data_IF_207957441740
#
_entry.id   IF_207957441740
#
_cell.length_a   1.000
_cell.length_b   1.000
_cell.length_c   1.000
_cell.angle_alpha   90.00
_cell.angle_beta   90.00
_cell.angle_gamma   90.00
#
_symmetry.space_group_name_H-M   'P 1'
#
loop_
_entity.id
_entity.type
_entity.pdbx_description
1 polymer ?
#
# COMPACT_ATOMS: atom_id res chain seq x y z
N UNK A 1 -10.31 -7.94 15.67
CA UNK A 1 -11.26 -8.71 14.61
C UNK A 1 -12.71 -8.28 14.26
N UNK A 2 -13.34 -7.12 14.38
CA UNK A 2 -14.33 -6.36 13.66
C UNK A 2 -13.70 -5.72 12.14
N UNK A 3 -12.42 -4.86 12.39
CA UNK A 3 -12.19 -4.15 11.09
C UNK A 3 -11.96 -5.29 10.20
N UNK A 4 -11.10 -6.54 10.50
CA UNK A 4 -10.91 -7.35 9.33
C UNK A 4 -12.48 -8.01 8.79
N UNK A 5 -13.39 -8.36 9.22
CA UNK A 5 -14.63 -8.76 8.81
C UNK A 5 -15.13 -7.80 7.82
N UNK A 6 -14.95 -6.44 8.40
CA UNK A 6 -15.27 -5.34 7.39
C UNK A 6 -14.56 -5.12 5.78
N UNK A 7 -13.48 -5.65 6.22
CA UNK A 7 -12.28 -5.26 5.29
C UNK A 7 -12.12 -6.55 3.82
N UNK A 8 -12.52 -7.76 4.48
CA UNK A 8 -12.76 -9.10 4.36
C UNK A 8 -13.47 -9.67 2.93
N UNK A 9 -13.83 -8.45 2.40
CA UNK A 9 -14.77 -8.43 1.41
C UNK A 9 -14.48 -7.64 0.08
N UNK A 10 -13.15 -7.02 0.26
CA UNK A 10 -12.49 -6.25 -0.96
C UNK A 10 -11.18 -7.39 -0.90
N UNK A 11 -10.46 -7.79 -0.26
CA UNK A 11 -9.34 -8.71 -0.31
C UNK A 11 -9.35 -9.87 -0.28
N UNK A 12 -10.68 -10.30 -0.15
CA UNK A 12 -11.15 -12.19 -0.17
C UNK A 12 -11.34 -12.37 -2.08
N UNK A 13 -10.95 -11.50 -2.98
CA UNK A 13 -11.68 -11.48 -4.41
C UNK A 13 -10.21 -11.80 -4.59
N UNK A 14 -8.99 -11.77 -4.30
CA UNK A 14 -7.25 -11.98 -4.54
C UNK A 14 -6.82 -13.33 -3.58
N UNK A 15 -7.47 -14.51 -3.58
CA UNK A 15 -7.30 -15.49 -3.04
C UNK A 15 -6.07 -16.45 -3.73
N UNK A 16 -6.46 -16.52 -5.09
CA UNK A 16 -5.24 -16.75 -6.42
C UNK A 16 -4.53 -15.67 -6.35
N UNK A 17 -4.05 -14.96 -5.55
CA UNK A 17 -3.02 -13.95 -6.11
C UNK A 17 -1.69 -14.30 -5.32
N UNK A 18 -0.85 -13.72 -6.05
CA UNK A 18 0.86 -13.77 -5.08
C UNK A 18 1.46 -12.30 -5.58
N UNK A 19 2.58 -12.20 -4.10
CA UNK A 19 3.72 -11.46 -4.64
C UNK A 19 4.61 -12.15 -4.74
N UNK A 20 5.68 -11.43 -5.50
CA UNK A 20 7.15 -11.67 -5.60
C UNK A 20 8.02 -10.96 -5.34
N UNK A 21 8.97 -11.66 -3.71
CA UNK A 21 9.78 -11.27 -3.26
C UNK A 21 11.68 -11.61 -4.32
N UNK A 22 12.12 -10.70 -4.34
CA UNK A 22 13.35 -10.88 -5.33
C UNK A 22 14.31 -11.20 -3.89
N UNK A 23 15.45 -11.91 -4.38
CA UNK A 23 16.47 -12.39 -3.23
C UNK A 23 17.56 -10.51 -3.08
N UNK A 24 18.05 -10.59 -1.78
CA UNK A 24 18.78 -9.52 -1.26
C UNK A 24 19.93 -9.74 -1.99
N UNK A 25 20.34 -8.13 -2.52
CA UNK A 25 21.14 -8.27 -3.68
C UNK A 25 22.42 -9.02 -3.13
N UNK A 26 23.31 -9.79 -4.72
CA UNK A 26 24.56 -10.26 -4.65
C UNK A 26 24.65 -9.69 -5.77
N UNK A 27 24.86 -8.30 -6.85
CA UNK A 27 24.74 -8.20 -8.21
C UNK A 27 25.41 -7.07 -8.64
N UNK A 28 26.31 -6.93 -10.08
CA UNK A 28 26.63 -5.52 -11.04
C UNK A 28 25.68 -4.96 -11.64
N UNK A 29 25.56 -4.31 -11.95
CA UNK A 29 25.22 -3.10 -12.99
C UNK A 29 24.30 -3.81 -13.78
N UNK A 30 25.26 -4.77 -14.93
CA UNK A 30 24.95 -5.37 -15.99
C UNK A 30 23.18 -6.34 -15.08
N UNK A 31 23.57 -7.09 -14.16
CA UNK A 31 22.61 -8.04 -13.54
C UNK A 31 21.30 -7.25 -13.87
N UNK A 32 21.36 -5.97 -12.82
CA UNK A 32 20.57 -5.13 -12.21
C UNK A 32 19.73 -4.97 -14.04
N UNK A 33 20.12 -4.51 -14.85
CA UNK A 33 19.33 -3.80 -16.02
C UNK A 33 18.75 -5.20 -16.62
N UNK A 34 19.66 -6.37 -16.77
CA UNK A 34 19.04 -7.72 -17.16
C UNK A 34 17.92 -8.06 -16.64
N UNK A 35 17.85 -7.81 -15.03
CA UNK A 35 16.93 -8.30 -14.36
C UNK A 35 15.39 -7.19 -14.28
N UNK A 36 15.59 -5.85 -14.72
CA UNK A 36 14.65 -4.59 -15.28
C UNK A 36 14.01 -5.38 -16.46
N UNK A 37 14.97 -5.53 -17.53
CA UNK A 37 14.53 -6.37 -18.69
C UNK A 37 13.44 -7.64 -18.09
N UNK A 38 13.73 -8.46 -17.75
CA UNK A 38 13.47 -9.49 -17.51
C UNK A 38 11.81 -9.37 -16.43
N UNK A 39 11.57 -8.57 -15.59
CA UNK A 39 10.44 -8.21 -15.12
C UNK A 39 9.50 -7.58 -15.64
N UNK A 40 10.11 -6.64 -16.73
CA UNK A 40 9.02 -6.09 -17.77
C UNK A 40 8.22 -7.05 -18.71
N UNK A 41 9.30 -8.45 -19.38
CA UNK A 41 8.88 -9.15 -20.22
C UNK A 41 7.56 -10.17 -19.10
N UNK A 42 7.83 -10.27 -17.55
CA UNK A 42 7.00 -11.16 -16.96
C UNK A 42 5.54 -10.58 -16.64
N UNK A 43 5.68 -9.09 -16.60
CA UNK A 43 4.36 -8.52 -16.56
C UNK A 43 3.79 -8.45 -17.85
N UNK A 44 4.76 -7.89 -18.99
CA UNK A 44 3.82 -8.03 -20.15
C UNK A 44 3.15 -9.42 -20.60
N UNK A 45 3.62 -10.60 -20.22
CA UNK A 45 3.01 -12.02 -20.26
C UNK A 45 1.95 -12.14 -19.77
N UNK A 46 1.55 -11.75 -17.83
CA UNK A 46 0.95 -12.09 -17.48
C UNK A 46 0.00 -11.31 -17.44
N UNK A 47 0.44 -9.96 -17.82
CA UNK A 47 -1.17 -9.30 -18.22
C UNK A 47 -1.99 -9.69 -19.79
N UNK A 48 -1.13 -10.36 -20.99
CA UNK A 48 -1.38 -10.50 -21.68
C UNK A 48 -2.95 -11.51 -21.44
N UNK A 49 -2.19 -12.25 -20.34
CA UNK A 49 -3.28 -13.74 -19.79
C UNK A 49 -4.30 -13.20 -18.98
N UNK A 50 -4.46 -11.63 -18.14
CA UNK A 50 -5.26 -11.08 -17.78
C UNK A 50 -4.93 -12.26 -16.19
N UNK A 51 -3.85 -12.30 -15.72
CA UNK A 51 -2.91 -13.09 -14.98
C UNK A 51 -2.05 -11.97 -14.09
N UNK A 52 -2.16 -10.73 -14.18
CA UNK A 52 -1.64 -9.72 -13.45
C UNK A 52 -2.51 -8.01 -13.06
N UNK A 53 -2.38 -7.96 -11.95
CA UNK A 53 -2.70 -6.14 -11.00
C UNK A 53 -1.90 -5.84 -10.88
N UNK A 54 -1.85 -4.16 -11.38
CA UNK A 54 -0.93 -3.41 -10.90
C UNK A 54 -1.93 -2.79 -10.17
N UNK A 55 -0.66 -2.40 -8.64
CA UNK A 55 -1.85 -1.05 -8.09
C UNK A 55 -0.80 -0.71 -7.06
N UNK A 56 -0.28 0.32 -7.95
CA UNK A 56 0.35 1.05 -6.78
C UNK A 56 0.31 2.07 -5.98
N UNK A 57 -0.17 2.55 -4.64
CA UNK A 57 -0.75 3.40 -3.77
C UNK A 57 -0.25 4.54 -3.63
N UNK A 58 -0.31 5.73 -2.81
CA UNK A 58 0.32 6.89 -2.57
C UNK A 58 0.70 6.70 -1.64
N UNK A 59 2.11 6.96 -1.24
CA UNK A 59 2.65 6.95 -0.59
C UNK A 59 2.44 7.73 0.91
N UNK A 60 2.69 6.83 2.59
CA UNK A 60 2.18 6.86 3.66
C UNK A 60 1.86 8.70 3.84
N UNK A 61 2.75 9.24 3.85
CA UNK A 61 3.17 10.82 4.18
C UNK A 61 2.67 11.78 3.43
N UNK A 62 1.98 10.95 2.22
CA UNK A 62 1.36 11.94 0.92
C UNK A 62 -0.14 12.82 1.19
N UNK A 63 -0.05 13.87 1.32
CA UNK A 63 -1.65 14.87 1.28
C UNK A 63 -2.03 14.29 0.60
N UNK A 64 -3.43 13.99 1.03
CA UNK A 64 -4.92 13.54 0.01
C UNK A 64 -5.23 14.38 -0.94
N UNK A 65 -4.35 15.94 -0.94
CA UNK A 65 -4.58 17.14 -2.27
C UNK A 65 -3.70 16.97 -3.02
N UNK A 66 -2.52 16.36 -2.84
CA UNK A 66 -1.06 16.07 -3.65
C UNK A 66 -1.33 15.68 -5.32
N UNK A 67 -1.70 16.14 -6.25
CA UNK A 67 -2.22 15.65 -7.69
C UNK A 67 -0.91 15.02 -8.39
N UNK A 68 0.21 15.25 -7.57
CA UNK A 68 1.25 14.98 -8.29
C UNK A 68 1.68 13.67 -9.07
N UNK A 69 1.63 12.71 -10.51
CA UNK A 69 1.62 12.09 -11.03
C UNK A 69 3.00 10.38 -10.59
N UNK A 70 3.56 11.17 -9.65
CA UNK A 70 5.24 10.25 -9.34
C UNK A 70 4.94 9.83 -7.59
N UNK A 71 4.10 11.17 -6.85
CA UNK A 71 4.28 11.00 -5.63
C UNK A 71 3.05 11.42 -4.78
N UNK A 72 2.16 11.99 -5.97
CA UNK A 72 0.86 12.28 -5.16
C UNK A 72 -0.41 10.98 -4.65
N UNK A 73 -1.14 11.62 -4.63
CA UNK A 73 -2.56 11.13 -3.88
C UNK A 73 -3.25 10.23 -5.53
N UNK A 74 -2.61 9.30 -5.54
CA UNK A 74 -2.67 8.85 -7.38
C UNK A 74 -2.00 7.52 -7.56
N UNK A 75 -3.43 6.51 -7.73
CA UNK A 75 -2.89 5.59 -7.72
C UNK A 75 -2.77 5.07 -9.23
N UNK A 76 -1.67 3.83 -9.58
CA UNK A 76 -1.18 3.11 -11.02
C UNK A 76 -2.22 2.40 -11.11
N UNK A 77 -2.75 1.66 -11.50
CA UNK A 77 -3.51 0.78 -11.97
C UNK A 77 -3.10 0.32 -13.79
N UNK A 78 -3.60 -1.53 -13.79
CA UNK A 78 -3.84 -1.76 -15.06
C UNK A 78 -5.34 -2.14 -15.75
N UNK A 79 -5.53 -2.74 -16.79
CA UNK A 79 -6.67 -3.17 -17.25
C UNK A 79 -8.25 -4.30 -16.60
N UNK A 80 -6.69 -5.27 -15.66
CA UNK A 80 -7.09 -6.47 -14.90
C UNK A 80 -8.00 -5.99 -13.06
N UNK A 81 -7.41 -4.64 -12.78
CA UNK A 81 -7.99 -4.09 -11.61
C UNK A 81 -9.20 -3.66 -11.76
N UNK A 82 -9.87 -3.52 -13.22
CA UNK A 82 -11.01 -2.96 -13.16
C UNK A 82 -12.22 -4.23 -13.17
N UNK A 83 -11.67 -5.71 -13.23
CA UNK A 83 -12.60 -6.85 -12.67
C UNK A 83 -13.02 -6.89 -11.22
N UNK A 84 -12.11 -6.24 -10.46
CA UNK A 84 -12.51 -6.05 -8.84
C UNK A 84 -13.30 -4.78 -8.95
N UNK A 85 -13.02 -3.32 -8.99
CA UNK A 85 -13.66 -2.98 -9.37
C UNK A 85 -14.96 -2.00 -10.27
N UNK A 86 -15.42 -3.02 -10.95
CA UNK A 86 -16.36 -2.69 -12.23
C UNK A 86 -17.38 -2.13 -11.68
N UNK A 87 -18.47 -3.09 -10.57
CA UNK A 87 -19.36 -2.37 -10.08
C UNK A 87 -19.87 -1.03 -9.45
N UNK A 88 -18.37 -0.24 -9.06
CA UNK A 88 -18.01 0.67 -8.54
C UNK A 88 -18.09 1.77 -9.54
N UNK A 89 -17.16 1.51 -10.86
CA UNK A 89 -17.29 2.70 -11.70
C UNK A 89 -17.68 2.16 -13.01
N UNK A 90 -18.33 1.15 -13.55
CA UNK A 90 -19.28 1.54 -14.81
C UNK A 90 -20.82 1.35 -13.84
N UNK A 91 -21.48 2.13 -15.42
CA UNK A 91 -21.08 2.07 -16.58
C UNK A 91 -20.24 3.59 -17.47
N UNK A 92 -19.83 4.17 -16.27
CA UNK A 92 -19.38 5.94 -16.50
C UNK A 92 -18.27 5.37 -17.27
N UNK A 93 -17.01 4.71 -16.57
CA UNK A 93 -15.66 5.02 -17.27
C UNK A 93 -15.62 4.02 -18.53
N UNK A 94 -15.45 4.30 -19.86
CA UNK A 94 -15.10 3.19 -20.93
C UNK A 94 -13.54 3.10 -20.85
N UNK A 95 -13.39 2.14 -20.32
CA UNK A 95 -12.17 1.69 -20.24
C UNK A 95 -11.36 0.97 -21.47
N UNK A 96 -10.51 1.76 -22.15
CA UNK A 96 -10.20 1.40 -23.64
C UNK A 96 -8.40 0.72 -23.27
N UNK A 97 -8.88 -0.79 -23.13
CA UNK A 97 -7.94 -1.02 -23.42
C UNK A 97 -7.02 -1.04 -24.82
N UNK A 98 -6.60 -0.13 -25.04
CA UNK A 98 -5.61 0.56 -26.17
C UNK A 98 -4.14 0.82 -25.86
N UNK A 99 -3.69 0.07 -26.65
CA UNK A 99 -1.90 0.56 -26.70
C UNK A 99 -1.96 1.76 -26.90
N UNK A 100 -1.02 2.34 -26.18
CA UNK A 100 -0.52 3.74 -25.94
C UNK A 100 -1.90 5.21 -25.49
N UNK A 101 -2.71 4.74 -25.41
CA UNK A 101 -3.56 5.03 -24.53
C UNK A 101 -3.77 5.46 -22.87
N UNK A 102 -3.69 6.28 -22.65
CA UNK A 102 -3.64 6.21 -20.83
C UNK A 102 -4.96 7.38 -20.34
N UNK A 103 -5.68 6.34 -19.42
CA UNK A 103 -6.97 7.01 -18.80
C UNK A 103 -6.49 7.45 -17.50
N UNK A 104 -7.02 8.73 -17.44
CA UNK A 104 -6.81 10.11 -16.22
C UNK A 104 -7.95 10.01 -15.59
N UNK A 105 -8.35 9.09 -14.42
CA UNK A 105 -9.49 9.62 -13.92
C UNK A 105 -9.58 10.34 -12.52
N UNK A 106 -10.34 11.73 -12.83
CA UNK A 106 -10.75 12.72 -11.97
C UNK A 106 -11.47 13.11 -10.70
N UNK A 107 -10.78 12.91 -9.58
CA UNK A 107 -12.16 13.14 -8.75
C UNK A 107 -12.63 14.60 -8.55
N UNK A 108 -13.54 14.04 -7.95
CA UNK A 108 -14.72 15.88 -8.03
C UNK A 108 -13.54 16.62 -7.26
N UNK A 109 -13.24 16.64 -6.48
CA UNK A 109 -12.34 18.03 -5.33
C UNK A 109 -11.28 18.21 -6.56
N UNK A 110 -10.76 17.65 -7.43
CA UNK A 110 -9.83 18.08 -8.25
C UNK A 110 -10.21 19.10 -10.07
N UNK A 111 -11.53 18.92 -10.12
CA UNK A 111 -11.79 19.33 -10.83
C UNK A 111 -11.46 20.74 -11.52
N UNK A 112 -11.60 21.88 -10.50
CA UNK A 112 -11.21 22.94 -10.70
C UNK A 112 -9.43 23.37 -10.81
N UNK A 113 -8.22 21.72 -10.06
CA UNK A 113 -7.66 21.82 -11.15
C UNK A 113 -7.15 21.41 -12.17
N UNK A 114 -8.19 20.63 -12.95
CA UNK A 114 -7.72 20.12 -14.13
C UNK A 114 -7.16 20.49 -15.30
N UNK A 115 -6.62 21.92 -15.54
CA UNK A 115 -5.76 22.31 -16.69
C UNK A 115 -4.09 22.43 -15.87
N UNK A 116 -3.74 21.88 -14.80
CA UNK A 116 -2.95 21.65 -13.85
C UNK A 116 -2.12 20.59 -13.64
N UNK A 117 -3.37 19.42 -14.06
CA UNK A 117 -3.54 18.28 -13.85
C UNK A 117 -3.02 17.73 -15.46
N UNK A 118 -3.45 18.34 -16.04
CA UNK A 118 -3.35 17.89 -17.13
C UNK A 118 -2.18 18.57 -17.79
N UNK A 119 -1.41 19.45 -17.42
CA UNK A 119 0.30 19.73 -17.82
C UNK A 119 0.94 18.94 -16.89
N UNK A 120 0.97 18.13 -15.95
CA UNK A 120 1.21 17.95 -14.72
C UNK A 120 1.82 15.94 -15.54
N UNK A 121 0.47 15.42 -15.56
CA UNK A 121 0.55 13.93 -16.58
C UNK A 121 1.35 13.85 -17.46
N UNK A 122 0.99 15.16 -18.93
CA UNK A 122 1.57 15.38 -20.06
C UNK A 122 3.19 15.29 -19.95
N UNK A 123 3.75 16.00 -18.75
CA UNK A 123 4.87 16.30 -19.11
C UNK A 123 5.58 14.96 -18.13
N UNK A 124 5.05 14.59 -17.32
CA UNK A 124 5.45 13.34 -16.71
C UNK A 124 5.24 11.81 -17.52
N UNK A 125 4.78 11.87 -18.68
CA UNK A 125 4.37 10.66 -19.63
C UNK A 125 5.13 10.76 -20.66
N UNK A 126 5.94 11.93 -20.90
CA UNK A 126 7.09 12.25 -21.99
C UNK A 126 8.08 12.01 -21.24
N UNK A 127 8.36 12.62 -19.99
CA UNK A 127 9.24 11.85 -19.74
C UNK A 127 9.55 10.60 -19.45
N UNK A 128 8.60 9.73 -18.93
CA UNK A 128 8.73 8.07 -19.20
C UNK A 128 8.77 8.04 -19.98
N UNK A 129 8.24 8.02 -21.33
CA UNK A 129 8.83 7.83 -22.65
C UNK A 129 10.00 8.16 -22.92
N UNK A 130 10.17 9.35 -23.08
CA UNK A 130 11.74 9.82 -24.02
C UNK A 130 12.86 8.55 -22.71
N UNK A 131 12.85 7.97 -21.96
CA UNK A 131 13.80 7.35 -20.77
C UNK A 131 13.27 5.93 -21.64
N UNK A 132 12.21 5.49 -21.88
CA UNK A 132 12.13 4.40 -23.13
C UNK A 132 12.74 3.92 -24.39
N UNK A 133 12.68 5.39 -25.23
CA UNK A 133 13.50 5.75 -26.38
C UNK A 133 11.86 5.28 -27.64
N UNK A 134 10.96 5.75 -26.80
CA UNK A 134 9.49 4.99 -27.87
C UNK A 134 9.56 6.15 -28.61
N UNK A 135 9.09 5.71 -29.75
CA UNK A 135 8.69 6.88 -30.76
C UNK A 135 7.19 7.21 -31.04
N UNK A 136 6.18 6.29 -30.44
CA UNK A 136 4.89 6.51 -30.24
C UNK A 136 4.26 7.31 -29.19
N UNK A 137 3.99 8.78 -29.77
CA UNK A 137 2.91 9.30 -29.14
C UNK A 137 2.39 9.06 -28.26
N UNK A 138 1.90 8.66 -26.60
CA UNK A 138 0.87 8.43 -25.66
C UNK A 138 -0.21 9.92 -25.75
N UNK A 139 -1.35 8.98 -25.63
CA UNK A 139 -2.72 9.54 -25.84
C UNK A 139 -3.12 9.45 -24.36
N UNK A 140 -3.67 10.65 -24.01
CA UNK A 140 -3.77 10.70 -22.42
C UNK A 140 -5.82 11.34 -22.27
N UNK A 141 -6.23 10.33 -22.11
CA UNK A 141 -8.02 10.76 -21.96
C UNK A 141 -8.23 10.81 -20.40
N UNK A 142 -8.63 12.28 -20.12
CA UNK A 142 -9.10 12.81 -18.54
C UNK A 142 -10.68 12.52 -18.57
N UNK A 143 -11.03 11.99 -17.91
CA UNK A 143 -12.35 11.57 -17.64
C UNK A 143 -12.71 12.02 -15.73
N UNK A 144 -13.75 12.75 -16.05
CA UNK A 144 -14.05 13.51 -14.44
C UNK A 144 -15.07 12.33 -13.88
N UNK A 145 -15.07 12.48 -12.49
CA UNK A 145 -16.06 11.52 -11.99
C UNK A 145 -16.02 12.08 -10.05
N UNK A 146 -17.26 11.62 -9.76
CA UNK A 146 -17.71 12.25 -8.85
C UNK A 146 -16.45 11.60 -7.57
N UNK A 147 -16.48 11.96 -6.22
CA UNK A 147 -14.97 12.05 -5.29
C UNK A 147 -15.49 10.22 -5.20
N UNK A 148 -14.97 9.27 -4.87
CA UNK A 148 -14.49 7.97 -4.49
C UNK A 148 -13.45 7.53 -3.49
N UNK A 149 -13.61 6.52 -2.93
CA UNK A 149 -12.43 5.85 -2.12
C UNK A 149 -12.49 4.52 -2.75
N UNK A 150 -10.73 4.06 -2.60
CA UNK A 150 -10.38 2.60 -2.92
C UNK A 150 -9.82 1.72 -1.76
N UNK A 151 -9.98 1.20 -1.74
CA UNK A 151 -9.43 -0.02 -0.83
C UNK A 151 -7.84 -0.26 -1.62
N UNK A 152 -7.02 0.00 -0.41
CA UNK A 152 -5.61 -0.65 -0.74
C UNK A 152 -5.44 -1.96 -0.55
N UNK A 153 -4.66 -2.55 -1.72
CA UNK A 153 -4.19 -4.03 -1.66
C UNK A 153 -2.66 -4.05 -1.06
N UNK A 154 -2.39 -3.00 -0.69
CA UNK A 154 -0.68 -2.96 -0.46
C UNK A 154 -0.67 -3.76 0.56
N UNK A 155 -0.11 -5.17 1.04
CA UNK A 155 -0.27 -6.13 2.35
C UNK A 155 1.33 -6.10 2.60
N UNK A 156 2.15 -5.12 2.44
CA UNK A 156 3.57 -4.91 3.18
C UNK A 156 3.45 -4.36 4.64
N UNK A 157 2.57 -3.81 4.83
CA UNK A 157 2.13 -3.14 6.07
C UNK A 157 0.95 -2.93 6.43
N UNK A 158 0.30 -3.31 7.20
CA UNK A 158 -1.10 -3.10 7.87
C UNK A 158 -1.67 -1.63 7.69
N UNK A 159 -1.07 -1.04 8.14
CA UNK A 159 -1.32 0.37 7.54
C UNK A 159 -1.98 1.59 6.05
N UNK A 160 -1.30 -0.10 5.11
CA UNK A 160 -1.93 0.08 4.06
C UNK A 160 -2.89 -0.86 3.49
N UNK A 161 -3.95 -1.10 4.21
CA UNK A 161 -5.27 -1.97 4.26
C UNK A 161 -6.29 -1.46 4.90
N UNK A 162 -6.16 -0.18 4.07
CA UNK A 162 -6.99 1.11 4.08
C UNK A 162 -8.02 1.73 2.91
N UNK A 163 -8.84 2.56 3.05
CA UNK A 163 -9.32 3.06 2.16
C UNK A 163 -8.34 4.48 1.69
N UNK A 164 -7.90 4.92 0.56
CA UNK A 164 -7.72 6.17 0.02
C UNK A 164 -8.54 7.18 -0.40
N UNK A 165 -9.11 8.23 -0.08
CA UNK A 165 -10.02 8.99 -0.56
C UNK A 165 -9.69 9.66 -1.03
N UNK A 166 -10.43 9.93 -2.61
CA UNK A 166 -10.20 11.02 -3.96
C UNK A 166 -9.03 10.79 -4.48
N UNK A 167 -8.45 9.36 -4.60
CA UNK A 167 -7.39 9.16 -5.61
C UNK A 167 -8.05 9.93 -7.01
N UNK A 168 -6.68 10.10 -7.75
CA UNK A 168 -6.81 10.20 -9.01
C UNK A 168 -6.10 8.71 -9.08
N UNK A 169 -6.86 7.97 -10.11
CA UNK A 169 -6.75 6.94 -11.03
C UNK A 169 -6.04 6.90 -12.22
N UNK A 170 -5.17 6.23 -12.43
CA UNK A 170 -4.21 6.20 -13.68
C UNK A 170 -3.94 4.81 -14.16
N UNK A 171 -5.10 4.23 -15.28
CA UNK A 171 -4.99 3.41 -15.99
C UNK A 171 -3.89 3.72 -17.10
N UNK A 172 -2.97 2.41 -16.87
CA UNK A 172 -1.62 2.38 -17.72
C UNK A 172 -1.70 0.84 -18.47
N UNK A 173 -0.88 0.78 -19.32
CA UNK A 173 -0.46 -0.84 -20.04
C UNK A 173 0.87 -1.03 -19.51
N UNK A 174 1.26 -2.36 -19.72
CA UNK A 174 2.27 -2.81 -19.25
C UNK A 174 3.09 -2.29 -20.65
N UNK A 175 2.99 -1.47 -21.59
CA UNK A 175 3.62 -1.14 -22.69
C UNK A 175 4.36 0.92 -22.07
N UNK A 176 3.20 1.03 -21.20
CA UNK A 176 3.23 2.65 -21.14
C UNK A 176 4.38 3.31 -20.33
N UNK A 177 4.61 2.43 -19.32
CA UNK A 177 6.36 2.67 -17.99
C UNK A 177 7.60 2.29 -18.92
N UNK A 178 8.41 2.31 -17.98
CA UNK A 178 9.63 2.15 -17.98
C UNK A 178 10.10 0.67 -17.12
N UNK A 179 11.00 -0.06 -18.09
CA UNK A 179 11.92 -1.11 -17.37
C UNK A 179 11.82 -1.60 -16.25
N UNK A 180 12.80 -0.07 -15.41
CA UNK A 180 12.98 0.00 -13.61
C UNK A 180 11.65 0.16 -13.17
N UNK A 181 10.51 0.67 -13.68
CA UNK A 181 8.98 0.99 -13.27
C UNK A 181 8.92 -0.63 -12.63
N UNK A 182 8.73 -1.54 -13.63
CA UNK A 182 8.55 -2.70 -13.57
C UNK A 182 9.19 -3.46 -12.12
N UNK A 183 10.60 -3.28 -12.26
CA UNK A 183 11.11 -4.14 -10.87
C UNK A 183 11.11 -3.59 -10.56
N UNK A 184 10.71 -2.43 -9.78
CA UNK A 184 9.97 -1.36 -8.61
C UNK A 184 8.98 -2.40 -8.00
N UNK A 185 8.18 -1.50 -9.02
CA UNK A 185 6.79 -2.41 -8.43
C UNK A 185 6.67 -3.60 -8.23
N UNK A 186 7.05 -4.78 -8.38
CA UNK A 186 7.31 -6.31 -8.53
C UNK A 186 8.27 -6.10 -7.63
N UNK A 187 9.12 -5.67 -6.91
CA UNK A 187 10.28 -5.37 -5.79
C UNK A 187 9.01 -4.39 -4.62
N UNK A 188 8.31 -3.92 -4.78
CA UNK A 188 7.57 -3.16 -3.91
C UNK A 188 6.13 -3.77 -3.70
N UNK A 189 5.83 -5.09 -4.19
CA UNK A 189 4.56 -5.72 -3.73
C UNK A 189 3.26 -5.06 -4.70
N UNK A 190 3.86 -3.85 -5.48
CA UNK A 190 2.71 -2.95 -6.59
C UNK A 190 2.22 -3.87 -7.40
N UNK A 191 2.60 -5.17 -8.00
CA UNK A 191 2.31 -6.24 -8.75
C UNK A 191 1.83 -7.60 -7.85
N UNK A 192 0.36 -7.82 -8.25
CA UNK A 192 -0.31 -9.28 -8.02
C UNK A 192 -0.36 -10.21 -9.05
N UNK A 193 0.14 -11.09 -8.83
CA UNK A 193 0.07 -12.05 -10.22
C UNK A 193 -1.08 -13.35 -9.88
N UNK A 194 -2.05 -13.44 -10.62
CA UNK A 194 -2.82 -14.42 -10.43
C UNK A 194 -2.13 -15.86 -10.62
N UNK A 195 -2.80 -16.72 -9.77
CA UNK A 195 -2.02 -18.30 -10.22
C UNK A 195 -0.97 -18.52 -10.46
N UNK A 196 -0.66 -19.59 -9.12
CA UNK A 196 0.61 -19.98 -9.03
C UNK A 196 1.58 -20.64 -9.98
N UNK A 197 0.97 -21.20 -10.67
CA UNK A 197 1.30 -22.16 -11.83
C UNK A 197 2.09 -21.66 -13.07
N UNK A 198 1.34 -20.70 -13.63
CA UNK A 198 1.32 -19.80 -14.66
C UNK A 198 2.34 -18.78 -14.01
N UNK A 199 2.45 -18.50 -12.54
CA UNK A 199 3.08 -17.14 -12.02
C UNK A 199 4.72 -18.26 -12.55
N UNK A 200 4.91 -19.05 -11.67
CA UNK A 200 6.14 -20.16 -11.76
C UNK A 200 6.68 -20.47 -13.10
N UNK A 201 5.63 -20.85 -14.22
CA UNK A 201 6.19 -20.94 -15.73
C UNK A 201 6.68 -19.64 -16.30
N UNK A 202 5.85 -18.36 -15.93
CA UNK A 202 6.32 -17.44 -16.57
C UNK A 202 7.93 -17.23 -15.87
N UNK A 203 8.06 -17.34 -14.42
CA UNK A 203 9.21 -16.97 -13.64
C UNK A 203 10.82 -17.60 -14.46
N UNK A 204 10.24 -19.27 -14.38
CA UNK A 204 11.07 -20.09 -14.90
C UNK A 204 11.76 -19.29 -16.92
N UNK A 205 10.57 -19.16 -17.80
CA UNK A 205 10.66 -18.97 -19.16
C UNK A 205 11.46 -17.41 -18.99
N UNK A 206 11.36 -16.55 -18.02
CA UNK A 206 12.12 -15.49 -18.07
C UNK A 206 13.69 -15.37 -17.16
N UNK A 207 13.89 -16.59 -16.92
CA UNK A 207 14.89 -16.68 -16.18
C UNK A 207 15.01 -15.86 -14.61
N UNK A 208 14.25 -15.62 -14.32
CA UNK A 208 14.23 -14.91 -12.85
C UNK A 208 14.01 -16.08 -11.68
N UNK A 209 14.17 -17.22 -11.78
CA UNK A 209 13.94 -18.30 -10.79
C UNK A 209 15.47 -17.95 -9.63
N UNK A 210 16.65 -17.88 -10.33
CA UNK A 210 17.84 -17.25 -9.24
C UNK A 210 17.33 -16.05 -8.77
N UNK A 211 16.80 -15.06 -8.93
CA UNK A 211 16.40 -13.79 -8.89
C UNK A 211 15.39 -13.76 -7.69
N UNK A 212 14.50 -14.42 -7.67
CA UNK A 212 13.34 -14.74 -6.95
C UNK A 212 13.42 -15.36 -5.67
N UNK A 213 13.67 -14.98 -4.66
CA UNK A 213 13.92 -15.48 -3.30
C UNK A 213 12.44 -16.07 -2.42
N UNK A 214 11.42 -15.60 -3.23
CA UNK A 214 10.13 -15.91 -2.64
C UNK A 214 9.35 -16.02 -3.15
N UNK A 215 7.52 -16.33 -3.18
CA UNK A 215 6.69 -16.29 -3.95
C UNK A 215 5.67 -16.47 -2.53
N UNK A 216 4.65 -15.16 -2.02
CA UNK A 216 3.59 -15.21 -1.36
C UNK A 216 2.41 -14.99 -1.43
N UNK A 217 1.41 -15.85 -0.75
CA UNK A 217 0.04 -16.03 -1.39
C UNK A 217 -0.26 -14.64 -0.91
N UNK A 218 -0.83 -13.56 -1.57
CA UNK A 218 -1.47 -12.46 -1.19
C UNK A 218 -2.54 -12.55 0.25
N UNK A 219 -3.17 -12.91 0.47
CA UNK A 219 -4.39 -13.65 1.37
C UNK A 219 -3.50 -13.88 2.73
N UNK A 220 -2.59 -15.14 2.54
CA UNK A 220 -1.61 -15.47 3.79
C UNK A 220 -1.01 -14.40 4.20
N UNK A 221 -0.36 -13.13 3.37
CA UNK A 221 0.55 -12.03 3.94
C UNK A 221 -0.81 -10.94 4.90
N UNK A 222 -1.85 -10.89 4.54
CA UNK A 222 -2.44 -10.48 4.79
C UNK A 222 -3.25 -11.16 6.01
N UNK A 223 -3.26 -12.13 5.98
CA UNK A 223 -3.76 -12.94 7.73
C UNK A 223 -2.68 -12.55 8.83
N UNK A 224 -1.67 -12.93 8.09
CA UNK A 224 -0.07 -12.93 8.81
C UNK A 224 0.01 -11.55 9.48
N UNK A 225 -0.11 -10.57 8.57
CA UNK A 225 -0.32 -9.15 9.27
C UNK A 225 -1.05 -8.32 10.34
N UNK A 226 -1.92 -9.28 10.22
CA UNK A 226 -3.39 -9.21 10.84
C UNK A 226 -3.12 -9.90 11.82
N UNK A 227 -2.44 -11.14 12.22
CA UNK A 227 -1.94 -11.97 13.33
C UNK A 227 -0.79 -10.86 14.00
N UNK A 228 0.03 -10.32 13.47
CA UNK A 228 1.59 -9.68 14.59
C UNK A 228 0.78 -8.91 14.55
N UNK A 229 -0.12 -7.27 13.98
CA UNK A 229 -0.57 -6.72 14.51
C UNK A 229 -1.91 -7.01 16.45
N UNK A 230 -2.47 -8.16 15.79
CA UNK A 230 -3.41 -8.43 17.20
C UNK A 230 -2.27 -8.69 18.08
N UNK A 231 -0.99 -9.84 18.28
CA UNK A 231 0.04 -9.86 18.52
C UNK A 231 0.88 -8.72 19.57
N UNK A 232 1.11 -7.82 18.66
CA UNK A 232 1.92 -6.37 19.03
C UNK A 232 0.51 -5.57 19.99
N UNK A 233 -0.25 -5.64 19.63
CA UNK A 233 -1.67 -4.83 20.60
C UNK A 233 -1.63 -5.77 21.72
N UNK A 234 -1.82 -6.83 21.64
CA UNK A 234 -1.92 -7.69 23.21
C UNK A 234 -0.65 -7.02 23.63
N UNK A 235 0.17 -7.27 23.27
CA UNK A 235 1.72 -6.80 24.07
C UNK A 235 1.58 -5.40 24.63
N UNK A 236 1.43 -4.35 23.66
CA UNK A 236 0.99 -3.00 23.98
C UNK A 236 0.00 -2.92 25.48
N UNK A 237 -0.77 -3.64 25.47
CA UNK A 237 -2.14 -3.35 26.07
C UNK A 237 -1.68 -4.05 27.71
N UNK A 238 -1.08 -4.82 27.71
CA UNK A 238 -0.28 -6.00 28.98
C UNK A 238 0.92 -4.78 29.31
N UNK A 239 1.54 -4.14 28.47
CA UNK A 239 2.62 -3.16 29.08
C UNK A 239 2.06 -2.01 29.96
N UNK A 240 0.79 -1.44 29.04
CA UNK A 240 0.49 -0.72 29.89
C UNK A 240 -0.14 -0.97 31.17
N UNK A 241 -1.16 -2.22 31.38
CA UNK A 241 -1.23 -2.51 32.60
C UNK A 241 -0.07 -2.86 33.79
N UNK A 242 1.11 -3.03 32.96
CA UNK A 242 2.34 -3.20 34.06
C UNK A 242 3.30 -2.02 34.51
N UNK A 243 2.88 -1.05 33.79
CA UNK A 243 3.24 0.53 33.88
C UNK A 243 2.01 0.71 35.02
N UNK A 244 1.26 0.89 35.03
CA UNK A 244 -0.02 1.34 35.67
C UNK A 244 0.23 0.65 37.05
N UNK A 245 0.28 -0.74 37.46
CA UNK A 245 1.07 -0.66 38.41
C UNK A 245 2.05 -0.61 39.10
N UNK A 246 3.21 -0.71 38.45
CA UNK A 246 4.14 0.13 39.05
C UNK A 246 4.01 1.31 39.58
N UNK A 247 3.39 2.43 38.92
CA UNK A 247 2.57 3.83 39.73
C UNK A 247 1.92 3.83 40.89
N UNK A 248 0.60 2.80 40.96
CA UNK A 248 0.43 2.67 41.87
C UNK A 248 1.25 2.10 43.03
N UNK A 249 2.29 1.23 42.28
CA UNK A 249 3.31 0.64 43.88
C UNK A 249 3.88 1.98 44.09
N UNK A 250 4.53 3.03 43.13
CA UNK A 250 5.44 4.02 43.64
C UNK A 250 4.17 4.93 44.40
N UNK A 251 3.37 5.43 44.28
CA UNK A 251 2.34 6.20 45.11
C UNK A 251 2.45 5.70 46.29
N UNK A 252 1.51 3.69 46.55
CA UNK A 252 1.60 3.46 47.62
C UNK A 252 2.77 3.67 48.69
N UNK A 253 4.10 3.66 47.93
CA UNK A 253 5.32 3.90 48.78
C UNK A 253 6.11 5.23 48.98
N UNK A 254 5.15 6.21 48.11
CA UNK A 254 5.31 7.30 48.71
C UNK A 254 4.79 7.83 50.00
N UNK A 255 2.99 7.69 49.78
CA UNK A 255 1.91 7.64 50.85
C UNK A 255 2.59 7.33 52.22
N UNK A 256 3.15 5.84 51.78
CA UNK A 256 3.65 5.16 53.38
C UNK A 256 4.90 5.54 53.68
N UNK A 257 6.10 6.44 52.67
CA UNK A 257 7.21 7.11 53.33
C UNK A 257 6.54 8.50 53.95
N UNK A 258 5.86 9.19 53.16
CA UNK A 258 5.05 10.57 53.76
C UNK A 258 4.50 10.97 55.12
N UNK A 259 3.70 9.64 55.30
CA UNK A 259 3.43 8.73 56.77
C UNK A 259 4.32 8.50 57.72
N UNK A 260 5.38 7.78 57.49
CA UNK A 260 6.27 7.35 58.62
C UNK A 260 7.24 8.92 58.95
N UNK A 261 7.56 9.81 57.70
CA UNK A 261 8.18 10.90 58.58
C UNK A 261 7.62 12.02 59.27
N UNK A 262 6.20 11.70 59.15
CA UNK A 262 5.00 12.66 59.56
C UNK A 262 4.42 12.39 60.83
N UNK A 263 4.87 10.81 60.86
CA UNK A 263 4.49 10.06 62.24
C UNK A 263 4.21 10.92 63.35
N UNK A 264 5.27 11.59 64.24
CA UNK A 264 5.44 12.45 65.24
C UNK A 264 4.16 13.40 65.00
N UNK A 265 4.00 14.05 64.45
CA UNK A 265 3.16 15.38 63.64
C UNK A 265 1.86 14.95 63.47
N UNK A 266 1.60 13.95 63.01
CA UNK A 266 -0.15 13.36 62.85
C UNK A 266 -0.64 12.92 64.28
N UNK A 267 0.95 12.08 65.54
CA UNK A 267 0.16 12.00 66.17
C UNK A 267 -0.38 13.07 67.48
N UNK A 268 -0.08 13.80 67.45
CA UNK A 268 0.46 15.09 67.94
C UNK A 268 -0.74 16.05 67.90
N UNK A 269 -1.06 15.91 66.17
CA UNK A 269 -2.66 17.07 66.06
C UNK A 269 -3.82 15.90 66.37
N UNK A 270 -3.56 13.95 66.09
CA UNK A 270 -5.05 13.56 66.84
C UNK A 270 -5.32 14.01 68.24
N UNK A 271 -4.43 13.90 68.91
CA UNK A 271 -4.69 14.36 70.48
C UNK A 271 -5.06 15.93 70.44
N UNK A 272 -4.71 16.46 69.60
CA UNK A 272 -5.29 17.81 70.33
C UNK A 272 -6.76 17.37 69.82
N UNK A 273 -7.42 17.16 68.54
CA UNK A 273 -8.91 17.15 68.59
C UNK A 273 -9.38 16.28 69.48
N UNK A 274 -8.90 15.64 69.86
CA UNK A 274 -9.80 14.31 70.83
C UNK A 274 -10.21 15.08 72.37
N UNK A 275 -9.24 16.41 72.04
CA UNK A 275 -9.33 17.14 73.80
C UNK A 275 -10.14 18.32 73.74
N UNK A 276 -10.53 18.50 72.19
CA UNK A 276 -12.33 19.37 72.09
C UNK A 276 -13.54 18.31 72.00
#
# INVERSE_FOLDING_TARGET
MNKIKETEKYWNVLDDYYTIEFAPYHETKQSLIDNMVRSEQLVKASEAENNAILFKPKGDSVDNDNFSPDEGNVILVNNQFWSIYHKQFQPDIPIKNQKNNVEVIIPQKFHAMRNEINQAYHSWFEFVQNKNNKESKLSIQFINKNDYRIFTFDARDSRHLSFIEAPIIVNVQASDLSKDFYYAMISQGGYLFKNYDALVKNIEKYHLDGEISGITNYKDSVMEMYHENNLKLTVLNFSQIIIAIILIIIILFDVKYYFEQHRKLLVIKSYMVIQH
#
